data_IF_208869793409
#
_entry.id   IF_208869793409
#
_cell.length_a   1.000
_cell.length_b   1.000
_cell.length_c   1.000
_cell.angle_alpha   90.00
_cell.angle_beta   90.00
_cell.angle_gamma   90.00
#
_symmetry.space_group_name_H-M   'P 1'
#
loop_
_entity.id
_entity.type
_entity.pdbx_description
1 polymer ?
#
# COMPACT_ATOMS: atom_id res chain seq x y z
N UNK A 1 37.43 -16.47 33.40
CA UNK A 1 36.43 -16.28 32.80
C UNK A 1 35.73 -18.20 32.85
N UNK A 2 34.57 -18.29 33.52
CA UNK A 2 34.02 -19.51 33.94
C UNK A 2 33.92 -19.88 32.52
N UNK A 3 33.82 -21.53 32.54
CA UNK A 3 33.52 -22.01 30.97
C UNK A 3 31.80 -21.92 30.93
N UNK A 4 31.19 -21.65 32.10
CA UNK A 4 29.98 -21.48 32.13
C UNK A 4 29.49 -20.20 31.71
N UNK A 5 30.22 -18.85 31.89
CA UNK A 5 29.94 -17.68 31.30
C UNK A 5 30.07 -17.60 29.75
N UNK A 6 30.90 -18.35 29.22
CA UNK A 6 30.76 -18.69 27.34
C UNK A 6 29.67 -19.30 27.51
N UNK A 7 29.13 -20.47 27.63
CA UNK A 7 27.96 -21.02 27.69
C UNK A 7 26.90 -19.99 27.19
N UNK A 8 26.57 -19.19 28.13
CA UNK A 8 25.34 -18.41 28.50
C UNK A 8 25.59 -17.23 27.52
N UNK A 9 26.62 -16.69 27.19
CA UNK A 9 26.88 -16.03 26.17
C UNK A 9 26.71 -16.55 24.79
N UNK A 10 26.95 -17.64 24.21
CA UNK A 10 26.99 -18.37 22.90
C UNK A 10 25.14 -18.57 22.92
N UNK A 11 24.74 -18.86 24.68
CA UNK A 11 22.78 -19.65 24.31
C UNK A 11 22.37 -18.18 24.11
N UNK A 12 23.06 -16.78 24.82
CA UNK A 12 22.36 -15.84 24.49
C UNK A 12 21.95 -15.25 23.15
N UNK A 13 23.31 -15.29 22.26
CA UNK A 13 23.60 -14.70 20.82
C UNK A 13 22.69 -15.91 20.26
N UNK A 14 22.95 -17.13 20.42
CA UNK A 14 21.71 -17.88 19.42
C UNK A 14 20.22 -17.62 19.82
N UNK A 15 19.89 -17.55 21.02
CA UNK A 15 18.54 -17.03 21.21
C UNK A 15 18.05 -16.01 20.57
N UNK A 16 19.56 -14.51 20.43
CA UNK A 16 18.68 -13.20 19.56
C UNK A 16 19.07 -13.92 18.32
N UNK A 17 20.07 -14.61 17.27
CA UNK A 17 20.19 -14.78 16.21
C UNK A 17 19.22 -15.74 15.71
N UNK A 18 18.17 -16.63 16.26
CA UNK A 18 17.10 -17.44 16.26
C UNK A 18 15.27 -16.65 15.90
N UNK A 19 15.69 -15.39 17.26
CA UNK A 19 14.74 -14.48 17.54
C UNK A 19 14.30 -13.80 15.92
N UNK A 20 15.61 -13.59 15.28
CA UNK A 20 15.92 -12.62 14.38
C UNK A 20 15.51 -13.04 12.61
N UNK A 21 15.17 -14.82 13.30
CA UNK A 21 14.72 -15.85 12.02
C UNK A 21 13.33 -16.18 12.11
N UNK A 22 12.95 -15.86 12.77
CA UNK A 22 11.11 -15.81 13.00
C UNK A 22 10.55 -14.43 12.28
N UNK A 23 9.63 -15.96 11.21
CA UNK A 23 9.11 -15.33 9.83
C UNK A 23 8.19 -14.26 10.64
N UNK A 24 7.95 -12.90 10.02
CA UNK A 24 7.25 -11.76 10.36
C UNK A 24 5.59 -12.33 10.38
N UNK A 25 4.73 -11.90 11.75
CA UNK A 25 3.20 -12.02 11.55
C UNK A 25 2.23 -11.68 10.64
N UNK A 26 2.28 -12.91 9.87
CA UNK A 26 0.94 -12.43 8.97
C UNK A 26 -0.39 -11.83 9.68
N UNK A 27 -0.24 -10.47 9.13
CA UNK A 27 -1.38 -9.88 9.65
C UNK A 27 -2.59 -9.83 7.84
N UNK A 28 -3.75 -9.46 8.54
CA UNK A 28 -4.42 -9.37 7.72
C UNK A 28 -4.17 -7.73 7.72
N UNK A 29 -4.75 -6.98 6.49
CA UNK A 29 -4.98 -5.82 6.33
C UNK A 29 -5.38 -4.42 7.34
N UNK A 30 -6.64 -5.17 8.24
CA UNK A 30 -7.57 -4.44 9.33
C UNK A 30 -6.67 -4.69 10.36
N UNK A 31 -6.08 -5.86 10.72
CA UNK A 31 -5.13 -6.36 11.92
C UNK A 31 -3.53 -5.25 12.15
N UNK A 32 -3.33 -5.30 10.92
CA UNK A 32 -2.29 -4.46 10.30
C UNK A 32 -2.38 -2.67 10.71
N UNK A 33 -3.84 -2.53 10.45
CA UNK A 33 -3.84 -0.87 10.34
C UNK A 33 -4.34 -0.60 11.84
N UNK A 34 -4.79 -1.70 12.41
CA UNK A 34 -5.22 -1.69 14.40
C UNK A 34 -3.76 -1.47 14.87
N UNK A 35 -2.38 -2.30 14.52
CA UNK A 35 -1.25 -2.55 15.27
C UNK A 35 -0.30 -0.91 14.55
N UNK A 36 -0.43 -0.53 13.52
CA UNK A 36 0.76 0.48 13.08
C UNK A 36 0.12 1.47 12.38
N UNK A 37 -1.16 1.81 11.83
CA UNK A 37 -1.88 3.16 11.19
C UNK A 37 -1.60 4.44 12.44
N UNK A 38 -1.25 5.32 12.22
CA UNK A 38 -1.93 6.29 12.45
C UNK A 38 -2.68 7.29 11.69
N UNK A 39 -3.43 7.99 12.38
CA UNK A 39 -4.11 9.18 11.33
C UNK A 39 -3.19 10.54 11.96
N UNK A 40 -2.69 11.11 10.34
CA UNK A 40 -2.64 12.24 11.41
C UNK A 40 -3.09 13.87 11.26
N UNK A 41 -3.44 14.42 12.18
CA UNK A 41 -4.15 15.92 12.12
C UNK A 41 -4.28 16.60 11.16
N UNK A 42 -3.44 16.64 9.99
CA UNK A 42 -3.66 17.13 8.95
C UNK A 42 -4.54 16.64 8.29
N UNK A 43 -4.59 15.50 8.12
CA UNK A 43 -5.74 14.23 6.75
C UNK A 43 -6.86 13.75 7.56
N UNK A 44 -7.30 14.05 9.28
CA UNK A 44 -8.39 13.04 9.83
C UNK A 44 -8.71 14.58 10.62
N UNK A 45 -10.21 14.31 10.89
CA UNK A 45 -10.82 15.09 11.97
C UNK A 45 -10.86 14.69 13.83
N UNK A 46 -9.96 12.99 13.32
CA UNK A 46 -9.14 12.35 15.13
C UNK A 46 -8.36 11.82 14.39
N UNK A 47 -7.45 12.66 14.53
CA UNK A 47 -6.29 12.39 14.62
C UNK A 47 -5.38 10.74 15.90
N UNK A 48 -4.72 9.82 15.81
CA UNK A 48 -4.42 9.56 16.66
C UNK A 48 -4.07 7.88 15.77
N UNK A 49 -3.86 6.42 16.63
CA UNK A 49 -4.35 5.07 15.97
C UNK A 49 -5.36 4.65 15.42
N UNK A 50 -4.91 4.09 14.51
CA UNK A 50 -6.51 3.67 13.53
C UNK A 50 -6.78 2.49 14.52
N UNK A 51 -8.22 2.74 14.99
CA UNK A 51 -9.37 2.09 15.67
C UNK A 51 -10.58 1.19 14.09
N UNK A 52 -10.60 -0.30 14.24
CA UNK A 52 -11.30 -1.11 13.39
C UNK A 52 -12.97 -0.81 14.08
N UNK A 53 -13.24 -0.64 15.13
CA UNK A 53 -14.11 -0.43 16.00
C UNK A 53 -14.73 0.61 15.44
N UNK A 54 -14.60 2.11 14.83
CA UNK A 54 -15.20 3.47 14.63
C UNK A 54 -15.65 3.20 13.26
N UNK A 55 -14.93 1.96 12.51
CA UNK A 55 -15.54 2.17 11.27
C UNK A 55 -15.50 0.42 10.75
N UNK A 56 -16.39 -0.72 11.92
CA UNK A 56 -16.43 -2.15 11.88
C UNK A 56 -16.61 -2.77 10.05
N UNK A 57 -18.04 -1.76 9.44
CA UNK A 57 -18.09 -1.69 8.04
C UNK A 57 -16.82 -1.92 7.01
N UNK A 58 -15.77 -1.62 7.44
CA UNK A 58 -14.29 -1.64 6.09
C UNK A 58 -13.72 -2.61 6.54
N UNK A 59 -13.65 -3.43 7.56
CA UNK A 59 -12.90 -4.44 7.84
C UNK A 59 -12.73 -5.73 7.21
N UNK A 60 -14.02 -6.19 6.51
CA UNK A 60 -14.08 -7.03 5.75
C UNK A 60 -13.71 -6.83 4.33
N UNK A 61 -13.82 -5.51 4.24
CA UNK A 61 -13.73 -4.79 2.87
C UNK A 61 -11.82 -4.66 3.03
N UNK A 62 -11.07 -4.20 3.99
CA UNK A 62 -9.33 -4.52 4.05
C UNK A 62 -9.07 -6.17 3.97
N UNK A 63 -9.96 -6.71 4.71
CA UNK A 63 -9.33 -8.01 5.07
C UNK A 63 -9.38 -9.26 4.13
N UNK A 64 -10.30 -8.60 2.68
CA UNK A 64 -10.57 -9.09 1.34
C UNK A 64 -9.07 -9.22 0.30
N UNK A 65 -8.29 -8.09 0.52
CA UNK A 65 -7.12 -8.05 0.24
C UNK A 65 -6.54 -8.80 0.43
N UNK A 66 -6.41 -9.34 1.78
CA UNK A 66 -5.51 -10.64 1.83
C UNK A 66 -5.73 -11.98 1.37
N UNK A 67 -7.31 -12.13 1.23
CA UNK A 67 -7.67 -13.52 0.39
C UNK A 67 -7.01 -13.70 -0.58
N UNK A 68 -6.39 -15.10 -0.72
CA UNK A 68 -5.65 -15.92 -1.66
C UNK A 68 -7.01 -16.10 -3.00
N UNK A 69 -8.13 -16.05 -2.88
CA UNK A 69 -8.95 -16.21 -3.58
C UNK A 69 -9.62 -15.25 -4.03
N UNK A 70 -9.40 -13.90 -3.78
CA UNK A 70 -9.61 -13.20 -4.28
C UNK A 70 -8.24 -12.17 -5.39
N UNK A 71 -8.78 -11.67 -6.20
CA UNK A 71 -8.10 -11.41 -7.72
C UNK A 71 -8.44 -9.85 -7.58
N UNK A 72 -9.95 -9.29 -7.78
CA UNK A 72 -9.67 -8.05 -7.62
C UNK A 72 -11.59 -7.72 -6.66
N UNK A 73 -11.07 -6.52 -6.43
CA UNK A 73 -11.87 -6.23 -5.33
C UNK A 73 -12.32 -4.90 -5.73
N UNK A 74 -13.97 -5.05 -5.92
CA UNK A 74 -14.44 -3.56 -6.36
C UNK A 74 -15.39 -2.87 -5.13
N UNK A 75 -15.31 -2.08 -4.64
CA UNK A 75 -15.58 -1.12 -3.90
C UNK A 75 -16.33 -0.52 -4.24
N UNK A 76 -18.03 -0.45 -3.80
CA UNK A 76 -19.20 0.50 -4.67
C UNK A 76 -19.65 1.13 -3.26
N UNK A 77 -19.55 2.17 -2.68
CA UNK A 77 -19.93 3.31 -1.75
C UNK A 77 -20.14 4.59 -1.99
N UNK A 78 -21.01 5.24 -0.98
CA UNK A 78 -21.41 6.64 -1.10
C UNK A 78 -19.76 7.91 -0.65
N UNK A 79 -20.21 9.19 -0.86
CA UNK A 79 -19.03 9.57 -0.91
C UNK A 79 -18.76 10.11 0.91
N UNK A 80 -17.44 10.00 1.63
CA UNK A 80 -16.82 10.38 3.06
C UNK A 80 -17.54 9.36 3.45
N UNK A 81 -17.64 7.71 3.33
CA UNK A 81 -17.74 6.78 4.36
C UNK A 81 -16.13 5.85 4.39
N UNK A 82 -15.21 6.89 4.54
CA UNK A 82 -13.50 6.21 4.53
C UNK A 82 -13.14 5.21 3.24
N UNK A 83 -13.30 5.12 2.22
CA UNK A 83 -13.14 3.84 1.01
C UNK A 83 -11.80 4.93 0.78
N UNK A 84 -11.07 5.62 0.77
CA UNK A 84 -9.74 6.22 0.49
C UNK A 84 -8.67 6.10 2.08
N UNK A 85 -9.40 5.53 3.28
CA UNK A 85 -8.61 5.43 4.34
C UNK A 85 -8.58 3.62 3.90
N UNK A 86 -9.35 3.23 3.35
CA UNK A 86 -8.75 1.48 3.18
C UNK A 86 -8.28 1.18 1.93
N UNK A 87 -8.04 2.13 1.43
CA UNK A 87 -6.90 2.38 0.24
C UNK A 87 -5.61 2.70 0.62
N UNK A 88 -5.61 3.85 2.07
CA UNK A 88 -4.08 4.10 2.31
C UNK A 88 -3.88 2.75 3.16
N UNK A 89 -4.50 2.05 3.73
CA UNK A 89 -4.33 1.24 5.11
C UNK A 89 -4.00 -0.35 4.02
N UNK A 90 -4.64 -0.75 3.10
CA UNK A 90 -3.73 -1.52 1.95
C UNK A 90 -2.53 -1.32 1.41
N UNK A 91 -2.38 0.10 0.95
CA UNK A 91 -1.05 0.67 0.62
C UNK A 91 0.13 0.40 1.43
N UNK A 92 -0.56 0.48 2.76
CA UNK A 92 0.62 0.81 4.21
C UNK A 92 0.79 -0.67 3.94
N UNK A 93 -0.06 -1.39 4.26
CA UNK A 93 0.04 -2.80 4.27
C UNK A 93 0.96 -3.71 2.88
N UNK A 94 1.04 -3.23 2.14
CA UNK A 94 1.88 -3.77 0.91
C UNK A 94 3.14 -3.04 1.09
N UNK A 95 3.51 -2.10 1.45
CA UNK A 95 4.80 -1.53 1.73
C UNK A 95 5.44 -2.19 2.93
N UNK A 96 4.70 -2.37 3.91
CA UNK A 96 5.14 -3.45 5.25
C UNK A 96 5.31 -4.76 5.05
N UNK A 97 4.23 -5.25 5.20
CA UNK A 97 3.60 -6.61 4.95
C UNK A 97 4.19 -7.89 3.37
N UNK A 98 3.77 -7.41 2.74
CA UNK A 98 3.51 -7.98 1.72
C UNK A 98 4.10 -7.16 0.31
N UNK A 99 5.36 -6.14 -0.08
CA UNK A 99 5.88 -5.80 -0.91
C UNK A 99 6.23 -6.34 -1.98
N UNK A 100 5.54 -5.17 -3.05
CA UNK A 100 5.80 -5.25 -4.30
C UNK A 100 5.39 -4.09 -5.52
N UNK A 101 5.50 -3.68 -6.63
CA UNK A 101 5.32 -2.52 -7.22
C UNK A 101 3.59 -2.61 -7.50
N UNK A 102 3.62 -1.39 -7.22
CA UNK A 102 2.04 -1.23 -6.64
C UNK A 102 1.92 0.21 -7.93
N UNK A 103 1.03 -0.08 -8.62
CA UNK A 103 0.44 1.59 -8.76
C UNK A 103 -1.17 1.77 -8.17
N UNK A 104 -1.09 3.64 -8.38
CA UNK A 104 -1.84 3.71 -7.14
C UNK A 104 -2.72 4.93 -8.42
N UNK A 105 -3.74 4.81 -9.04
CA UNK A 105 -4.37 6.03 -9.96
C UNK A 105 -5.11 6.71 -9.75
N UNK A 106 -4.71 7.78 -9.74
CA UNK A 106 -5.93 8.58 -9.16
C UNK A 106 -7.13 9.44 -10.76
N UNK A 107 -8.13 10.18 -10.50
CA UNK A 107 -8.56 10.70 -12.10
C UNK A 107 -7.72 11.74 -12.89
N UNK A 108 -6.95 12.26 -12.12
CA UNK A 108 -6.20 13.48 -12.80
C UNK A 108 -4.81 13.47 -11.87
N UNK A 109 -3.62 13.90 -12.64
CA UNK A 109 -2.26 14.04 -12.21
C UNK A 109 -2.67 14.72 -10.83
N UNK A 110 -3.03 15.69 -11.24
CA UNK A 110 -3.35 17.18 -10.38
C UNK A 110 -3.82 16.53 -9.14
N UNK A 111 -4.71 15.68 -8.66
CA UNK A 111 -5.22 14.43 -7.65
C UNK A 111 -4.48 13.87 -6.84
N UNK A 112 -3.71 13.00 -8.13
CA UNK A 112 -2.72 12.20 -7.71
C UNK A 112 -1.55 12.91 -7.06
N UNK A 113 -1.09 14.12 -7.36
CA UNK A 113 -0.18 14.88 -6.39
C UNK A 113 -0.57 15.24 -5.13
N UNK A 114 -2.05 15.86 -5.14
CA UNK A 114 -2.75 16.26 -3.86
C UNK A 114 -2.85 15.31 -3.08
N UNK A 115 -3.18 13.70 -3.16
CA UNK A 115 -3.32 13.22 -2.64
C UNK A 115 -1.83 12.59 -2.21
N UNK A 116 -0.68 12.32 -2.71
CA UNK A 116 0.43 11.81 -2.60
C UNK A 116 0.87 13.06 -1.38
N UNK A 117 0.88 14.13 -1.39
CA UNK A 117 1.69 14.89 -0.35
C UNK A 117 0.15 14.97 1.15
N UNK A 118 -1.01 14.85 0.63
CA UNK A 118 -1.85 15.45 1.86
C UNK A 118 -2.27 14.02 2.66
N UNK A 119 -2.16 12.66 1.95
CA UNK A 119 -2.45 11.50 2.43
C UNK A 119 -1.42 10.47 2.88
N UNK A 120 -0.75 10.20 1.55
CA UNK A 120 0.28 9.30 1.37
C UNK A 120 1.64 9.39 2.71
N UNK A 121 2.18 10.67 2.01
CA UNK A 121 3.25 11.51 2.65
C UNK A 121 3.25 11.60 4.17
N UNK A 122 1.98 12.05 5.00
CA UNK A 122 1.37 12.15 6.48
C UNK A 122 1.20 10.81 6.91
N UNK A 123 0.95 9.87 6.23
CA UNK A 123 0.45 8.72 6.44
C UNK A 123 2.17 7.46 6.66
N UNK A 124 2.43 7.74 5.92
CA UNK A 124 4.44 7.45 5.61
C UNK A 124 5.19 7.74 7.04
N UNK A 125 4.68 9.35 7.48
CA UNK A 125 5.68 10.09 7.99
C UNK A 125 5.01 9.25 9.92
N UNK A 126 3.86 9.40 9.83
CA UNK A 126 3.15 8.84 11.37
C UNK A 126 3.20 7.88 11.68
N UNK A 127 3.33 6.68 10.69
CA UNK A 127 3.27 5.60 10.93
C UNK A 127 4.52 4.88 10.97
N UNK A 128 5.23 4.02 11.97
CA UNK A 128 6.24 3.45 12.36
C UNK A 128 6.92 3.12 11.64
N UNK A 129 6.05 1.49 10.67
CA UNK A 129 7.08 1.00 10.16
C UNK A 129 7.38 1.30 8.54
N UNK A 130 6.45 1.98 8.54
CA UNK A 130 6.23 2.57 7.22
C UNK A 130 7.94 3.96 6.42
N UNK A 131 7.48 4.81 7.90
CA UNK A 131 8.60 5.75 8.60
C UNK A 131 9.80 4.81 8.09
N UNK A 132 10.39 3.62 8.48
CA UNK A 132 11.62 2.82 8.46
C UNK A 132 11.73 2.50 7.60
N UNK A 133 10.86 2.34 6.34
CA UNK A 133 11.28 1.49 4.89
C UNK A 133 11.18 2.29 3.64
N UNK A 134 10.47 3.86 4.01
CA UNK A 134 10.29 4.58 3.22
C UNK A 134 11.27 5.73 3.48
N UNK A 135 12.37 5.67 2.62
CA UNK A 135 13.26 6.87 2.79
C UNK A 135 12.66 8.15 2.50
N UNK A 136 13.26 8.99 3.50
CA UNK A 136 12.75 10.65 3.33
C UNK A 136 13.16 11.13 1.61
N UNK A 137 12.24 12.33 1.20
CA UNK A 137 12.48 12.84 0.15
C UNK A 137 13.67 13.42 -0.32
N UNK A 138 14.30 14.51 1.01
CA UNK A 138 15.25 15.24 1.44
C UNK A 138 16.61 14.81 0.88
N UNK A 139 16.93 13.12 0.89
CA UNK A 139 17.88 12.80 0.60
C UNK A 139 18.06 12.39 -0.75
N UNK A 140 19.08 12.96 -1.57
CA UNK A 140 19.51 13.10 -3.06
C UNK A 140 19.41 11.90 -3.97
N UNK A 141 20.01 10.61 -3.40
CA UNK A 141 20.14 9.36 -3.51
C UNK A 141 18.30 8.33 -3.34
N UNK A 142 17.57 9.02 -2.59
CA UNK A 142 16.39 8.03 -2.43
C UNK A 142 15.36 7.65 -3.52
N UNK A 143 15.45 8.19 -4.97
CA UNK A 143 14.72 7.61 -5.68
C UNK A 143 13.16 7.90 -5.34
N UNK A 144 12.79 8.85 -4.48
CA UNK A 144 11.47 8.72 -4.13
C UNK A 144 11.47 10.34 -4.44
N UNK A 145 10.26 10.67 -5.45
CA UNK A 145 9.83 11.67 -5.63
C UNK A 145 8.53 12.37 -4.80
N UNK A 146 7.47 13.11 -5.33
CA UNK A 146 6.07 13.31 -4.67
C UNK A 146 5.47 11.86 -5.43
N UNK A 147 5.18 12.00 -6.88
CA UNK A 147 4.91 10.59 -7.29
C UNK A 147 5.53 9.00 -7.36
N UNK A 148 6.34 8.90 -6.52
CA UNK A 148 7.25 7.56 -6.41
C UNK A 148 7.37 7.60 -4.91
N UNK A 149 7.35 6.27 -4.28
CA UNK A 149 7.62 5.57 -3.45
C UNK A 149 8.66 4.58 -3.46
N UNK A 150 10.31 4.87 -3.13
CA UNK A 150 10.27 3.05 -2.89
C UNK A 150 10.34 2.89 -1.20
N UNK A 151 10.57 1.33 -1.29
CA UNK A 151 10.88 0.62 -0.29
C UNK A 151 11.01 -1.01 -0.75
N UNK A 152 11.95 -1.30 -0.03
CA UNK A 152 12.46 -2.83 0.00
C UNK A 152 11.63 -3.78 -0.70
N UNK A 153 11.85 -4.34 -0.80
CA UNK A 153 11.11 -5.48 -1.89
C UNK A 153 9.85 -4.49 -3.47
N UNK A 154 9.87 -3.16 -3.30
CA UNK A 154 8.74 -2.56 -4.23
C UNK A 154 8.62 -1.21 -4.14
N UNK A 155 7.94 -0.47 -5.24
CA UNK A 155 7.46 0.22 -5.44
C UNK A 155 6.53 0.93 -5.11
N UNK A 156 5.77 2.26 -4.51
CA UNK A 156 4.48 2.58 -4.94
C UNK A 156 4.59 3.87 -6.42
N UNK A 157 3.76 3.64 -6.97
CA UNK A 157 4.05 4.47 -8.17
C UNK A 157 2.75 5.16 -8.37
N UNK A 158 2.29 6.45 -8.22
CA UNK A 158 1.17 7.35 -8.21
C UNK A 158 0.82 7.90 -9.14
N UNK A 159 -0.32 8.00 -10.17
CA UNK A 159 -0.07 8.18 -11.43
C UNK A 159 -1.83 9.07 -11.72
N UNK A 160 -2.15 9.59 -12.57
CA UNK A 160 -3.22 10.29 -13.35
C UNK A 160 -4.35 9.09 -13.94
N UNK A 161 -5.56 8.91 -14.33
CA UNK A 161 -5.65 7.90 -15.21
C UNK A 161 -5.39 8.32 -16.79
N UNK A 162 -5.18 9.66 -16.77
CA UNK A 162 -4.94 10.24 -18.58
C UNK A 162 -3.56 10.01 -18.76
N UNK A 163 -3.05 9.41 -17.75
CA UNK A 163 -1.52 9.07 -17.73
C UNK A 163 -0.87 7.69 -18.65
N UNK A 164 -1.31 7.55 -19.86
CA UNK A 164 -0.83 6.03 -20.29
C UNK A 164 0.43 6.07 -20.29
N UNK A 165 0.95 6.20 -20.64
CA UNK A 165 2.83 5.92 -20.03
C UNK A 165 3.06 5.42 -19.04
N UNK A 166 2.52 6.45 -18.45
CA UNK A 166 2.97 5.66 -16.91
C UNK A 166 2.30 4.29 -16.57
N UNK A 167 1.18 4.37 -16.99
CA UNK A 167 0.27 2.90 -16.79
C UNK A 167 0.62 2.13 -17.57
N UNK A 168 1.17 1.58 -18.80
CA UNK A 168 1.70 0.94 -20.01
C UNK A 168 3.05 0.30 -19.65
N UNK A 169 3.99 1.21 -19.36
CA UNK A 169 5.28 0.85 -18.49
C UNK A 169 6.08 0.54 -17.69
N UNK A 170 5.11 0.46 -16.47
CA UNK A 170 5.41 -0.19 -15.13
C UNK A 170 4.91 -1.68 -15.10
N UNK A 171 5.53 -2.70 -14.49
CA UNK A 171 5.39 -3.80 -14.41
C UNK A 171 4.69 -4.09 -12.75
N UNK A 172 2.99 -3.63 -12.24
CA UNK A 172 2.65 -3.84 -11.23
C UNK A 172 2.18 -5.35 -11.19
N UNK A 173 2.35 -5.77 -9.19
CA UNK A 173 1.88 -6.53 -8.66
C UNK A 173 0.42 -6.32 -8.33
N UNK A 174 0.13 -4.80 -7.82
CA UNK A 174 -1.23 -4.33 -7.57
C UNK A 174 -1.27 -2.93 -7.98
N UNK A 175 -2.67 -3.30 -8.31
CA UNK A 175 -3.31 -2.01 -8.99
C UNK A 175 -4.03 -1.64 -8.47
N UNK A 176 -4.28 -0.33 -7.59
CA UNK A 176 -5.28 0.52 -6.91
C UNK A 176 -5.65 1.74 -7.51
N UNK A 177 -7.07 1.59 -7.86
CA UNK A 177 -8.03 2.69 -8.63
C UNK A 177 -8.71 3.36 -7.35
N UNK A 178 -8.92 4.68 -7.63
CA UNK A 178 -9.66 6.05 -6.70
C UNK A 178 -10.72 6.38 -7.69
N UNK A 179 -11.96 6.52 -7.04
CA UNK A 179 -12.48 7.23 -7.73
C UNK A 179 -12.77 7.14 -9.23
N UNK A 180 -12.90 6.04 -9.76
CA UNK A 180 -12.76 5.16 -11.11
C UNK A 180 -13.72 6.01 -11.87
N UNK A 181 -15.10 6.00 -11.76
CA UNK A 181 -16.40 7.33 -12.48
C UNK A 181 -15.85 8.47 -12.37
N UNK A 182 -14.65 9.19 -12.17
CA UNK A 182 -14.35 10.27 -12.76
C UNK A 182 -12.95 10.06 -13.76
N UNK A 183 -12.83 8.53 -14.18
CA UNK A 183 -11.55 8.44 -15.17
C UNK A 183 -12.14 8.61 -16.94
N UNK A 184 -11.36 9.55 -16.95
CA UNK A 184 -11.26 9.68 -18.67
C UNK A 184 -11.50 8.55 -19.41
N UNK A 185 -12.53 8.31 -20.24
CA UNK A 185 -13.47 7.26 -21.22
C UNK A 185 -11.82 6.45 -22.10
N UNK A 186 -10.91 7.54 -22.40
CA UNK A 186 -9.64 7.20 -22.97
C UNK A 186 -8.75 8.12 -22.67
N UNK A 187 -7.77 7.35 -22.61
CA UNK A 187 -6.44 7.85 -22.46
C UNK A 187 -5.57 7.54 -23.56
N UNK A 188 -6.15 8.45 -24.95
CA UNK A 188 -4.91 8.65 -25.87
C UNK A 188 -5.37 7.42 -26.97
N UNK A 189 -4.54 7.18 -27.65
CA UNK A 189 -4.86 5.94 -28.52
C UNK A 189 -4.91 4.35 -27.89
N UNK A 190 -4.62 4.91 -26.41
CA UNK A 190 -4.60 2.90 -26.18
C UNK A 190 -5.43 2.30 -25.04
N UNK A 191 -6.43 3.38 -25.49
CA UNK A 191 -7.65 2.95 -24.14
C UNK A 191 -7.59 2.88 -22.66
N UNK A 192 -8.72 2.58 -21.94
CA UNK A 192 -8.30 2.80 -20.41
C UNK A 192 -7.77 1.05 -19.93
N UNK A 193 -6.79 1.30 -19.16
CA UNK A 193 -6.07 0.03 -18.68
C UNK A 193 -6.80 -1.20 -18.26
N UNK A 194 -8.14 -0.55 -17.86
CA UNK A 194 -9.38 -1.64 -17.66
C UNK A 194 -9.85 -2.29 -18.29
N UNK A 195 -10.15 -1.99 -20.06
CA UNK A 195 -10.49 -2.42 -20.65
C UNK A 195 -9.04 -3.37 -21.18
N UNK A 196 -7.86 -3.47 -21.19
CA UNK A 196 -6.78 -4.31 -21.44
C UNK A 196 -6.86 -5.24 -21.21
N UNK A 197 -7.15 -5.33 -19.46
CA UNK A 197 -6.88 -6.66 -18.70
C UNK A 197 -8.41 -7.49 -18.78
N UNK A 198 -9.78 -6.89 -19.00
CA UNK A 198 -10.97 -7.66 -19.24
C UNK A 198 -10.74 -8.27 -20.52
N UNK A 199 -9.89 -7.61 -21.59
CA UNK A 199 -9.60 -8.71 -22.92
C UNK A 199 -8.85 -9.31 -23.06
N UNK A 200 -7.59 -9.34 -21.87
CA UNK A 200 -6.71 -10.54 -21.73
C UNK A 200 -6.80 -11.98 -20.69
N UNK A 201 -8.23 -11.51 -20.22
CA UNK A 201 -9.00 -12.74 -19.28
C UNK A 201 -10.00 -13.41 -19.93
N UNK A 202 -10.80 -12.08 -21.21
CA UNK A 202 -11.52 -12.78 -22.42
C UNK A 202 -10.71 -13.93 -23.26
N UNK A 203 -10.11 -13.32 -23.43
CA UNK A 203 -8.27 -14.44 -24.43
C UNK A 203 -8.16 -15.79 -23.62
N UNK A 204 -8.23 -15.49 -22.68
CA UNK A 204 -7.93 -17.07 -21.71
C UNK A 204 -9.12 -18.11 -21.61
N UNK A 205 -10.44 -17.48 -22.02
CA UNK A 205 -11.59 -18.37 -21.38
C UNK A 205 -11.82 -19.36 -23.15
N UNK A 206 -11.08 -19.23 -23.92
CA UNK A 206 -11.19 -19.45 -25.12
C UNK A 206 -10.45 -20.25 -25.90
N UNK A 207 -9.64 -21.94 -24.43
CA UNK A 207 -9.30 -22.93 -24.92
C UNK A 207 -9.20 -24.06 -24.01
#
# INVERSE_FOLDING_TARGET
MSRQNEIDSLNNTFVQAVKNFKPPERLTVSQWAEKNRRLSPESSAEAGPWRNERTPYLVDIMDAFTDPKVNKLTVVAASQVGKSEVELNIIGYIIDQDPGSTIYVQPTLDDARKFSRLRIAPMIRDSKPLRKKVSDVKTRDSGNTILQKSFPGGMLTITGSNSPSALASTPARYIIGDERDRWASSAGTEGCLLYTSDAADEARSVD
#
